data_IF_764294446424
#
_entry.id   IF_764294446424
#
_cell.length_a   1.000
_cell.length_b   1.000
_cell.length_c   1.000
_cell.angle_alpha   90.00
_cell.angle_beta   90.00
_cell.angle_gamma   90.00
#
_symmetry.space_group_name_H-M   'P 1'
#
loop_
_entity.id
_entity.type
_entity.pdbx_description
1 polymer ?
#
# COMPACT_ATOMS: atom_id res chain seq x y z
N UNK A 1 21.43 -2.36 -0.07
CA UNK A 1 21.06 -2.98 1.00
C UNK A 1 21.84 -2.32 2.27
N UNK A 2 22.74 -1.41 2.56
CA UNK A 2 23.54 -0.56 3.65
C UNK A 2 22.81 0.31 4.36
N UNK A 3 21.98 0.95 3.49
CA UNK A 3 20.83 2.08 4.35
C UNK A 3 20.21 1.61 4.69
N UNK A 4 19.10 0.63 4.54
CA UNK A 4 17.96 -0.03 4.74
C UNK A 4 18.53 -0.37 6.45
N UNK A 5 19.44 -1.49 6.60
CA UNK A 5 19.87 -1.92 7.57
C UNK A 5 20.67 -1.34 8.66
N UNK A 6 20.94 -0.26 8.55
CA UNK A 6 21.30 0.91 9.47
C UNK A 6 19.93 1.90 9.94
N UNK A 7 19.02 2.18 8.66
CA UNK A 7 17.76 2.45 8.73
C UNK A 7 16.67 1.84 10.08
N UNK A 8 16.70 0.46 9.35
CA UNK A 8 16.20 -0.05 10.77
C UNK A 8 16.38 -0.72 12.21
N UNK A 9 17.91 -0.60 12.09
CA UNK A 9 18.87 -0.63 13.20
C UNK A 9 18.18 0.70 14.21
N UNK A 10 18.28 1.76 13.45
CA UNK A 10 17.93 3.00 14.15
C UNK A 10 16.92 3.08 14.58
N UNK A 11 15.48 2.51 13.59
CA UNK A 11 14.13 2.64 14.47
C UNK A 11 13.85 1.43 15.35
N UNK A 12 14.83 0.53 15.37
CA UNK A 12 14.84 -0.48 16.30
C UNK A 12 15.36 0.27 17.78
N UNK A 13 16.30 0.98 17.43
CA UNK A 13 16.83 1.67 18.85
C UNK A 13 15.56 2.92 19.47
N UNK A 14 15.02 3.14 18.49
CA UNK A 14 13.88 4.65 18.93
C UNK A 14 13.08 3.94 19.24
N UNK A 15 12.40 2.93 18.62
CA UNK A 15 11.43 2.08 19.57
C UNK A 15 11.58 1.30 20.82
N UNK A 16 12.33 0.99 20.94
CA UNK A 16 12.87 0.44 22.37
C UNK A 16 13.12 1.85 23.26
N UNK A 17 13.40 2.58 22.73
CA UNK A 17 13.34 3.95 23.52
C UNK A 17 12.00 5.00 23.87
N UNK A 18 11.27 4.95 23.17
CA UNK A 18 9.90 4.65 23.23
C UNK A 18 9.10 4.12 23.94
N UNK A 19 9.29 2.68 23.79
CA UNK A 19 8.69 1.85 24.95
C UNK A 19 9.10 2.07 26.61
N UNK A 20 10.41 1.90 26.76
CA UNK A 20 11.08 2.09 27.86
C UNK A 20 10.96 3.91 28.46
N UNK A 21 10.51 4.62 27.76
CA UNK A 21 10.41 6.51 28.08
C UNK A 21 9.22 6.96 28.06
N UNK A 22 8.16 6.24 27.37
CA UNK A 22 6.60 6.74 26.91
C UNK A 22 5.91 6.21 27.55
N UNK A 23 4.95 6.57 28.67
CA UNK A 23 4.12 6.00 29.11
C UNK A 23 3.27 5.03 28.08
N UNK A 24 2.77 3.83 28.40
CA UNK A 24 1.14 3.41 27.62
C UNK A 24 0.38 4.03 27.59
N UNK A 25 -0.49 4.51 26.93
CA UNK A 25 -1.68 4.98 26.39
C UNK A 25 -3.12 3.62 26.20
N UNK A 26 -3.83 3.11 27.20
CA UNK A 26 -4.91 2.52 27.12
C UNK A 26 -6.27 2.97 26.21
N UNK A 27 -6.45 2.82 25.17
CA UNK A 27 -7.87 2.97 24.38
C UNK A 27 -8.67 1.60 23.83
N UNK A 28 -8.20 1.06 22.78
CA UNK A 28 -8.82 -0.30 22.45
C UNK A 28 -8.41 -1.49 22.74
N UNK A 29 -7.05 -1.80 23.67
CA UNK A 29 -6.34 -2.87 24.17
C UNK A 29 -7.19 -4.12 24.91
N UNK A 30 -7.80 -3.45 26.05
CA UNK A 30 -8.51 -3.68 26.53
C UNK A 30 -9.67 -4.19 26.68
N UNK A 31 -10.64 -3.71 25.86
CA UNK A 31 -11.81 -3.66 24.92
C UNK A 31 -11.84 -4.99 23.89
N UNK A 32 -10.18 -4.97 23.09
CA UNK A 32 -10.15 -6.03 22.62
C UNK A 32 -9.84 -7.69 23.13
N UNK A 33 -8.98 -7.75 24.51
CA UNK A 33 -8.98 -8.65 25.48
C UNK A 33 -10.76 -8.84 26.00
N UNK A 34 -11.47 -8.06 26.09
CA UNK A 34 -12.54 -8.71 26.61
C UNK A 34 -13.91 -8.99 25.87
N UNK A 35 -13.81 -8.53 24.30
CA UNK A 35 -14.71 -9.36 23.12
C UNK A 35 -14.14 -10.52 22.88
N UNK A 36 -12.86 -10.67 22.73
CA UNK A 36 -12.13 -12.25 22.71
C UNK A 36 -12.20 -12.86 24.13
N UNK A 37 -12.48 -12.78 25.29
CA UNK A 37 -12.48 -13.39 26.31
C UNK A 37 -14.21 -13.77 26.00
N UNK A 38 -14.94 -13.23 26.07
CA UNK A 38 -16.50 -13.64 25.61
C UNK A 38 -16.53 -14.67 24.68
N UNK A 39 -15.87 -14.52 23.34
CA UNK A 39 -15.11 -16.05 22.41
C UNK A 39 -14.88 -17.38 23.08
N UNK A 40 -13.87 -16.40 24.11
CA UNK A 40 -13.07 -18.02 24.63
C UNK A 40 -13.83 -18.66 25.87
N UNK A 41 -14.98 -17.88 26.20
CA UNK A 41 -16.12 -18.48 27.15
C UNK A 41 -17.26 -19.23 26.47
N UNK A 42 -17.31 -18.96 25.19
CA UNK A 42 -18.55 -19.44 24.08
C UNK A 42 -19.28 -19.09 23.13
N UNK A 43 -19.33 -17.40 23.75
CA UNK A 43 -20.06 -16.63 23.25
C UNK A 43 -20.05 -16.40 21.74
N UNK A 44 -20.91 -17.30 20.85
CA UNK A 44 -21.18 -16.88 19.34
C UNK A 44 -22.09 -16.54 18.28
N UNK A 45 -22.70 -15.90 19.33
CA UNK A 45 -23.68 -14.24 18.94
C UNK A 45 -22.64 -13.05 18.55
N UNK A 46 -22.18 -12.67 17.32
CA UNK A 46 -21.44 -11.65 17.49
C UNK A 46 -21.94 -10.08 18.14
N UNK A 47 -23.05 -10.23 18.40
CA UNK A 47 -23.70 -8.97 18.69
C UNK A 47 -24.01 -9.01 19.93
N UNK A 48 -23.41 -10.03 20.95
CA UNK A 48 -23.03 -10.10 22.29
C UNK A 48 -21.46 -9.75 22.46
N UNK A 49 -20.52 -9.83 21.61
CA UNK A 49 -19.15 -9.54 21.88
C UNK A 49 -18.81 -8.12 21.36
N UNK A 50 -18.61 -7.83 23.06
CA UNK A 50 -18.46 -5.99 23.18
C UNK A 50 -17.42 -6.27 24.28
N UNK A 51 -16.88 -4.91 24.12
CA UNK A 51 -15.83 -4.47 25.31
C UNK A 51 -16.09 -2.73 25.53
N UNK A 52 -15.14 -2.51 26.74
CA UNK A 52 -15.27 -1.13 26.97
C UNK A 52 -16.02 0.12 26.00
N UNK A 53 -14.95 -0.05 24.94
CA UNK A 53 -15.13 1.16 23.73
C UNK A 53 -15.76 0.41 22.88
N UNK A 54 -16.94 -0.51 22.83
CA UNK A 54 -18.35 -0.59 22.33
C UNK A 54 -18.07 -2.43 21.87
N UNK A 55 -19.03 -2.53 20.86
CA UNK A 55 -19.82 -3.66 20.14
C UNK A 55 -18.13 -4.59 19.34
N UNK A 56 -18.03 -5.45 18.81
CA UNK A 56 -17.16 -5.64 18.18
C UNK A 56 -17.48 -5.87 16.96
N UNK A 57 -16.80 -5.18 15.56
CA UNK A 57 -17.19 -4.78 14.53
C UNK A 57 -15.99 -5.13 13.67
N UNK A 58 -15.21 -5.88 13.92
CA UNK A 58 -14.22 -6.58 12.80
C UNK A 58 -14.57 -7.55 12.45
N UNK A 59 -14.24 -8.55 11.46
CA UNK A 59 -14.09 -10.15 11.03
C UNK A 59 -13.62 -10.91 11.66
N UNK A 60 -13.86 -12.25 11.94
CA UNK A 60 -13.33 -13.37 12.81
C UNK A 60 -11.81 -13.16 12.57
N UNK A 61 -10.91 -12.78 11.78
CA UNK A 61 -9.57 -12.88 11.81
C UNK A 61 -9.01 -12.07 12.78
N UNK A 62 -9.57 -10.77 13.36
CA UNK A 62 -9.78 -10.04 14.36
C UNK A 62 -9.57 -11.30 15.98
N UNK A 63 -10.14 -11.87 16.19
CA UNK A 63 -11.09 -13.11 17.32
C UNK A 63 -9.52 -14.34 17.53
N UNK A 64 -9.04 -14.48 16.01
CA UNK A 64 -8.64 -15.35 15.89
C UNK A 64 -6.69 -14.47 16.49
N UNK A 65 -6.82 -13.13 15.76
CA UNK A 65 -4.83 -13.07 15.93
C UNK A 65 -5.46 -12.46 17.47
N UNK A 66 -6.48 -11.76 18.29
CA UNK A 66 -6.25 -11.28 19.36
C UNK A 66 -6.40 -12.55 20.41
N UNK A 67 -6.86 -13.59 19.85
CA UNK A 67 -7.34 -14.78 20.78
C UNK A 67 -5.62 -15.51 21.12
N UNK A 68 -4.87 -15.53 20.10
CA UNK A 68 -3.01 -16.08 20.45
C UNK A 68 -2.66 -14.70 21.42
N UNK A 69 -2.97 -13.21 21.31
CA UNK A 69 -2.48 -12.33 21.98
C UNK A 69 -3.06 -12.81 23.33
N UNK A 70 -3.96 -13.00 23.78
CA UNK A 70 -4.73 -13.11 24.84
C UNK A 70 -3.77 -14.15 25.67
N UNK A 71 -3.75 -14.91 25.42
CA UNK A 71 -2.96 -16.25 26.00
C UNK A 71 -1.72 -15.86 26.06
N UNK A 72 -0.73 -15.17 25.18
CA UNK A 72 0.91 -14.76 25.47
C UNK A 72 0.89 -13.74 26.19
N UNK A 73 0.06 -12.93 26.63
CA UNK A 73 0.02 -11.77 27.43
C UNK A 73 -0.63 -11.74 28.58
N UNK A 74 -0.88 -13.11 29.33
CA UNK A 74 -1.99 -13.26 30.46
C UNK A 74 -3.25 -12.38 30.48
N UNK A 75 -3.96 -12.82 29.18
CA UNK A 75 -5.16 -12.15 29.43
C UNK A 75 -5.29 -10.60 29.18
N UNK A 76 -3.76 -10.34 28.54
CA UNK A 76 -3.61 -9.13 27.80
C UNK A 76 -3.23 -7.83 29.07
N UNK A 77 -2.77 -8.39 30.16
CA UNK A 77 -2.11 -7.55 31.40
C UNK A 77 -0.84 -7.56 31.16
N UNK A 78 -0.11 -8.64 30.70
CA UNK A 78 1.56 -8.34 30.30
C UNK A 78 1.63 -7.09 29.28
N UNK A 79 1.60 -6.09 29.25
CA UNK A 79 1.46 -4.49 28.38
C UNK A 79 2.69 -4.71 27.59
N UNK A 80 4.36 -4.61 28.92
CA UNK A 80 5.62 -4.67 28.05
C UNK A 80 5.76 -5.80 26.80
N UNK A 81 5.20 -6.99 27.24
CA UNK A 81 5.24 -8.15 26.19
C UNK A 81 4.47 -7.83 25.05
N UNK A 82 2.98 -7.18 25.40
CA UNK A 82 2.23 -6.80 23.97
C UNK A 82 2.92 -5.81 23.38
N UNK A 83 3.68 -4.49 23.97
CA UNK A 83 4.33 -3.78 23.26
C UNK A 83 5.62 -3.99 22.52
N UNK A 84 6.47 -5.10 22.76
CA UNK A 84 7.58 -5.68 22.45
C UNK A 84 6.89 -6.67 21.42
N UNK A 85 5.80 -7.04 21.48
CA UNK A 85 5.08 -7.96 19.81
C UNK A 85 4.77 -7.02 19.02
N UNK A 86 4.16 -6.15 18.96
CA UNK A 86 3.55 -4.80 18.27
C UNK A 86 5.04 -4.16 18.01
N UNK A 87 6.33 -3.84 18.10
CA UNK A 87 7.42 -3.99 17.88
C UNK A 87 7.95 -4.44 16.76
N UNK A 88 7.73 -5.86 16.96
CA UNK A 88 8.00 -7.00 15.86
C UNK A 88 7.10 -6.71 14.92
N UNK A 89 6.14 -6.65 14.80
CA UNK A 89 4.63 -6.18 14.01
C UNK A 89 5.15 -5.19 13.29
N UNK A 90 5.55 -3.97 13.98
CA UNK A 90 6.08 -2.43 13.09
C UNK A 90 7.20 -2.45 12.62
N UNK A 91 8.49 -2.97 13.39
CA UNK A 91 9.47 -3.31 12.64
C UNK A 91 9.64 -4.30 11.06
N UNK A 92 8.73 -5.20 11.04
CA UNK A 92 8.91 -6.77 10.12
C UNK A 92 8.05 -5.31 8.97
N UNK A 93 6.59 -4.73 9.87
CA UNK A 93 6.09 -4.10 8.35
C UNK A 93 6.49 -2.64 7.73
N UNK A 94 7.90 -2.17 8.58
CA UNK A 94 8.49 -1.11 7.73
C UNK A 94 9.52 -1.80 6.88
N UNK A 95 9.87 -2.79 7.49
CA UNK A 95 11.31 -3.48 6.48
C UNK A 95 10.53 -4.19 5.48
N UNK A 96 9.13 -4.51 4.95
CA UNK A 96 8.72 -4.93 3.94
C UNK A 96 8.45 -3.44 3.39
N UNK A 97 7.78 -2.25 3.48
CA UNK A 97 8.06 -1.14 2.96
C UNK A 97 9.35 -0.80 2.46
N UNK A 98 10.18 -0.48 3.24
CA UNK A 98 11.32 -0.40 3.03
C UNK A 98 11.71 -1.41 1.40
N UNK A 99 11.55 -2.42 1.41
CA UNK A 99 11.79 -2.56 -0.01
C UNK A 99 10.74 -2.86 -0.79
N UNK A 100 9.93 -2.55 -0.79
CA UNK A 100 8.83 -2.30 -1.69
C UNK A 100 9.25 -0.87 -2.52
N UNK A 101 9.93 0.13 -1.77
CA UNK A 101 9.94 1.84 -2.26
C UNK A 101 11.55 1.40 -2.52
N UNK A 102 12.74 0.44 -2.42
CA UNK A 102 13.96 -0.21 -3.00
C UNK A 102 13.92 -0.20 -3.96
N UNK A 103 12.70 -1.38 -4.71
CA UNK A 103 12.53 -2.32 -5.55
C UNK A 103 12.16 -1.25 -6.64
N UNK A 104 11.27 -0.39 -6.41
CA UNK A 104 10.22 0.64 -7.55
C UNK A 104 11.67 1.61 -7.73
N UNK A 105 12.61 1.73 -7.09
CA UNK A 105 14.09 2.51 -7.88
C UNK A 105 13.67 3.91 -7.02
N UNK A 106 13.36 4.08 -5.69
CA UNK A 106 13.12 5.10 -5.05
C UNK A 106 14.51 5.42 -4.33
N UNK A 107 14.97 6.29 -3.81
CA UNK A 107 16.14 7.14 -2.95
C UNK A 107 15.38 6.97 -1.41
N UNK A 108 16.87 7.17 -1.07
CA UNK A 108 17.01 7.45 0.28
C UNK A 108 15.73 8.36 0.30
N UNK A 109 15.53 9.70 -0.44
CA UNK A 109 15.24 10.93 0.01
C UNK A 109 13.65 10.77 0.78
N UNK A 110 13.05 9.69 -0.87
CA UNK A 110 11.75 9.30 -0.34
C UNK A 110 11.24 8.32 0.98
N UNK A 111 12.21 7.94 1.60
CA UNK A 111 12.14 7.34 2.55
C UNK A 111 12.51 7.69 3.80
N UNK A 112 12.98 8.38 4.11
CA UNK A 112 13.27 9.34 5.04
C UNK A 112 11.81 10.22 5.89
N UNK A 113 10.82 10.62 4.87
CA UNK A 113 9.46 11.15 5.78
C UNK A 113 8.83 9.50 6.13
N UNK A 114 9.57 8.58 6.15
CA UNK A 114 8.68 7.38 6.67
C UNK A 114 8.97 6.91 8.38
N UNK A 115 10.43 7.86 8.53
CA UNK A 115 10.60 8.00 9.80
C UNK A 115 10.29 9.09 11.06
N UNK A 116 9.82 9.55 10.57
CA UNK A 116 9.29 11.56 11.03
C UNK A 116 7.77 11.14 12.07
N UNK A 117 7.38 10.09 11.40
CA UNK A 117 5.83 10.43 12.45
C UNK A 117 6.20 9.52 13.82
N UNK A 118 6.10 10.21 14.71
CA UNK A 118 5.49 9.95 16.03
C UNK A 118 4.38 9.20 16.44
N UNK A 119 3.29 9.69 15.63
CA UNK A 119 1.92 9.30 15.62
C UNK A 119 2.26 7.50 15.25
N UNK A 120 2.43 7.17 14.32
CA UNK A 120 2.72 5.56 13.29
C UNK A 120 3.35 4.96 14.29
N UNK A 121 5.16 5.27 15.34
CA UNK A 121 4.82 4.75 16.19
C UNK A 121 4.25 4.15 17.37
N UNK A 122 3.74 5.69 17.97
CA UNK A 122 2.64 5.52 18.64
C UNK A 122 1.42 4.74 19.17
N UNK A 123 0.56 4.56 17.47
CA UNK A 123 -0.03 3.64 17.07
C UNK A 123 0.01 2.17 17.63
N UNK A 124 1.37 1.79 16.84
CA UNK A 124 1.79 0.40 16.84
C UNK A 124 2.19 0.13 18.58
N UNK A 125 2.82 0.63 19.16
CA UNK A 125 3.57 0.51 20.67
C UNK A 125 2.93 0.63 21.85
N UNK A 126 2.28 2.28 21.56
CA UNK A 126 1.94 2.66 22.61
C UNK A 126 0.24 2.51 22.81
N UNK A 127 -0.55 2.27 21.77
CA UNK A 127 -1.77 2.02 21.91
C UNK A 127 -2.37 0.64 21.37
N UNK A 128 -1.37 -0.61 20.79
CA UNK A 128 -1.84 -1.63 20.27
C UNK A 128 -3.01 -2.21 19.61
N UNK A 129 -3.39 -0.81 18.57
CA UNK A 129 -4.29 -1.19 17.77
C UNK A 129 -4.40 -2.24 16.74
N UNK A 130 -5.57 -2.77 16.40
CA UNK A 130 -5.71 -3.99 15.60
C UNK A 130 -5.31 -3.64 14.15
N UNK A 131 -5.27 -2.28 13.69
CA UNK A 131 -5.02 -1.94 12.20
C UNK A 131 -3.38 -2.34 12.18
N UNK A 132 -2.63 -2.26 12.96
CA UNK A 132 -0.92 -2.62 13.12
C UNK A 132 -1.20 -4.16 12.28
N UNK A 133 -1.94 -5.45 12.47
CA UNK A 133 -1.53 -6.60 12.02
C UNK A 133 -2.67 -6.97 10.33
N UNK A 134 -3.61 -5.68 10.58
CA UNK A 134 -4.16 -6.23 9.46
C UNK A 134 -2.96 -5.30 8.16
N UNK A 135 -2.12 -3.96 8.59
CA UNK A 135 -1.27 -3.38 7.37
C UNK A 135 -0.26 -4.73 7.66
N UNK A 136 0.51 -5.02 7.92
CA UNK A 136 1.28 -6.05 8.13
C UNK A 136 1.23 -7.12 7.10
N UNK A 137 -0.06 -8.04 7.46
CA UNK A 137 -0.76 -9.02 6.31
C UNK A 137 -0.85 -8.37 4.87
N UNK A 138 -1.60 -7.01 4.89
CA UNK A 138 -1.48 -6.33 3.72
C UNK A 138 0.02 -6.19 2.89
N UNK A 139 0.59 -5.96 3.48
CA UNK A 139 1.87 -5.09 2.99
C UNK A 139 2.93 -6.58 2.79
N UNK A 140 2.44 -7.80 3.29
CA UNK A 140 2.81 -8.72 2.98
C UNK A 140 2.27 -9.93 1.79
N UNK A 141 1.28 -9.46 1.66
CA UNK A 141 0.23 -9.66 0.46
C UNK A 141 0.84 -8.80 -1.02
N UNK A 142 1.02 -7.63 -0.60
CA UNK A 142 1.56 -6.44 -1.50
C UNK A 142 3.43 -6.73 -2.22
N UNK A 143 3.70 -7.23 -1.01
CA UNK A 143 5.26 -7.83 -1.24
C UNK A 143 5.42 -9.10 -1.87
N UNK A 144 4.69 -10.22 -1.96
CA UNK A 144 4.43 -11.20 -2.74
C UNK A 144 3.45 -11.42 -4.03
N UNK A 145 2.76 -10.75 -3.56
CA UNK A 145 2.22 -10.04 -5.57
C UNK A 145 2.89 -9.91 -6.33
N UNK A 146 3.75 -8.34 -5.60
CA UNK A 146 4.65 -7.37 -6.67
C UNK A 146 5.64 -8.22 -6.81
N UNK A 147 6.15 -9.89 -5.76
CA UNK A 147 7.07 -10.66 -6.38
C UNK A 147 7.97 -10.19 -5.68
N UNK A 148 9.36 -11.13 -5.01
CA UNK A 148 10.49 -11.13 -5.07
C UNK A 148 11.43 -10.56 -6.18
N UNK A 149 12.53 -10.11 -6.06
CA UNK A 149 13.81 -9.94 -6.64
C UNK A 149 14.43 -11.35 -6.81
N UNK A 150 14.48 -12.07 -7.88
CA UNK A 150 15.05 -12.95 -7.55
C UNK A 150 16.71 -12.32 -7.96
N UNK A 151 17.81 -13.05 -6.92
CA UNK A 151 19.17 -12.40 -6.98
C UNK A 151 20.05 -12.89 -9.00
N UNK A 152 19.03 -13.67 -9.50
CA UNK A 152 19.33 -14.15 -11.09
C UNK A 152 18.76 -12.93 -11.96
N UNK A 153 18.12 -11.84 -11.49
CA UNK A 153 17.59 -11.03 -12.61
C UNK A 153 16.20 -11.21 -13.39
N UNK A 154 15.20 -11.96 -12.45
CA UNK A 154 14.20 -12.84 -12.75
C UNK A 154 13.18 -12.45 -11.56
N UNK A 155 11.84 -11.70 -11.53
CA UNK A 155 10.78 -11.54 -10.11
C UNK A 155 9.96 -12.80 -10.35
N UNK A 156 9.55 -13.47 -9.05
CA UNK A 156 8.58 -14.27 -8.81
C UNK A 156 8.02 -14.03 -8.21
N UNK A 157 6.05 -13.72 -8.81
CA UNK A 157 5.45 -13.41 -8.03
C UNK A 157 4.87 -14.92 -7.74
N UNK A 158 4.62 -14.42 -5.96
CA UNK A 158 3.63 -15.35 -5.56
C UNK A 158 2.10 -15.41 -4.58
N UNK A 159 1.37 -15.38 -6.10
CA UNK A 159 0.05 -14.98 -6.18
C UNK A 159 -0.62 -15.60 -5.34
N UNK A 160 -0.48 -17.18 -4.95
CA UNK A 160 -1.29 -17.87 -3.73
C UNK A 160 -1.27 -17.46 -2.23
N UNK A 161 0.39 -17.16 -2.14
CA UNK A 161 0.73 -16.53 -0.66
C UNK A 161 -0.15 -14.76 -0.33
N UNK A 162 -0.11 -14.31 -1.76
CA UNK A 162 -0.11 -13.15 -1.73
C UNK A 162 -2.00 -12.85 -1.51
N UNK A 163 -2.65 -13.62 -1.98
CA UNK A 163 -4.48 -13.77 -1.95
C UNK A 163 -4.35 -14.53 -0.73
N UNK A 164 -3.49 -15.09 0.29
CA UNK A 164 -4.25 -16.09 1.30
C UNK A 164 -3.88 -14.49 2.66
N UNK A 165 -2.44 -13.94 2.16
CA UNK A 165 -2.31 -12.62 3.29
C UNK A 165 -3.21 -11.76 2.93
N UNK A 166 -4.04 -11.28 1.48
CA UNK A 166 -4.46 -9.94 1.55
C UNK A 166 -6.08 -10.50 2.34
N UNK A 167 -6.67 -11.75 2.23
CA UNK A 167 -8.03 -11.86 3.05
C UNK A 167 -7.44 -12.57 4.30
N UNK A 168 -6.12 -12.55 5.11
CA UNK A 168 -6.41 -12.64 6.05
C UNK A 168 -6.21 -11.16 6.65
N UNK A 169 -5.45 -10.36 6.47
CA UNK A 169 -5.32 -9.27 6.67
C UNK A 169 -7.42 -8.39 6.35
N UNK A 170 -7.77 -8.56 5.00
CA UNK A 170 -9.40 -8.20 5.05
C UNK A 170 -10.31 -9.05 6.10
N UNK A 171 -9.83 -10.12 6.76
CA UNK A 171 -10.84 -10.63 7.69
C UNK A 171 -10.14 -10.26 9.36
N UNK A 172 -8.90 -9.94 9.45
CA UNK A 172 -8.86 -9.37 10.69
C UNK A 172 -9.20 -7.59 10.72
N UNK A 173 -9.20 -6.67 9.01
CA UNK A 173 -9.83 -5.47 9.20
C UNK A 173 -10.57 -4.94 7.76
N UNK A 174 -11.57 -5.08 7.39
CA UNK A 174 -12.40 -4.69 6.30
C UNK A 174 -11.46 -3.63 5.57
N UNK A 175 -10.45 -2.69 5.98
CA UNK A 175 -10.24 -1.45 5.39
C UNK A 175 -9.19 -1.75 4.15
N UNK A 176 -8.83 -2.86 4.58
CA UNK A 176 -7.85 -3.26 3.24
C UNK A 176 -8.55 -3.65 1.72
N UNK A 177 -10.06 -3.80 1.92
CA UNK A 177 -10.51 -3.85 0.97
C UNK A 177 -10.86 -2.51 -0.07
N UNK A 178 -10.21 -1.62 0.07
CA UNK A 178 -9.63 -0.44 -0.21
C UNK A 178 -8.71 -0.93 -1.30
N UNK A 179 -7.94 -1.81 -1.16
CA UNK A 179 -6.54 -2.19 -1.97
C UNK A 179 -7.27 -2.91 -3.56
N UNK A 180 -8.74 -3.15 -3.06
CA UNK A 180 -8.94 -4.39 -3.81
C UNK A 180 -9.79 -4.76 -5.13
N UNK A 181 -9.96 -2.94 -5.86
CA UNK A 181 -10.11 -2.29 -7.13
C UNK A 181 -8.74 -2.72 -7.97
N UNK A 182 -7.65 -2.20 -6.94
CA UNK A 182 -6.36 -2.35 -7.52
C UNK A 182 -5.86 -3.52 -7.55
N UNK A 183 -5.79 -4.35 -6.91
CA UNK A 183 -5.58 -5.93 -6.54
C UNK A 183 -6.07 -6.36 -7.82
N UNK A 184 -7.58 -6.67 -7.80
CA UNK A 184 -8.23 -7.18 -8.85
C UNK A 184 -7.63 -6.43 -10.42
N UNK A 185 -7.57 -5.30 -10.50
CA UNK A 185 -6.97 -4.74 -11.85
C UNK A 185 -5.83 -5.33 -11.94
N UNK A 186 -4.82 -4.86 -11.76
CA UNK A 186 -3.29 -6.05 -11.24
C UNK A 186 -3.37 -7.75 -11.75
N UNK A 187 -4.53 -8.28 -10.88
CA UNK A 187 -4.49 -9.16 -11.43
C UNK A 187 -5.08 -9.88 -12.64
N UNK A 188 -6.15 -9.36 -13.39
CA UNK A 188 -7.00 -9.13 -14.49
C UNK A 188 -5.63 -8.73 -15.60
N UNK A 189 -4.88 -7.88 -15.46
CA UNK A 189 -3.94 -7.62 -16.41
C UNK A 189 -2.69 -8.37 -16.42
N UNK A 190 -2.75 -9.35 -15.90
CA UNK A 190 -1.41 -10.33 -15.39
C UNK A 190 -1.91 -12.15 -15.76
N UNK A 191 -2.94 -12.46 -15.27
CA UNK A 191 -3.28 -13.88 -15.29
C UNK A 191 -4.39 -13.78 -16.32
N UNK A 192 -4.52 -15.16 -16.43
CA UNK A 192 -5.78 -15.21 -16.91
C UNK A 192 -6.71 -15.54 -16.34
N UNK A 193 -8.41 -15.43 -16.88
CA UNK A 193 -9.01 -15.54 -16.06
C UNK A 193 -9.62 -16.56 -15.26
N UNK A 194 -9.02 -17.69 -16.02
CA UNK A 194 -9.21 -19.43 -14.43
C UNK A 194 -8.38 -18.75 -13.36
N UNK A 195 -7.31 -18.30 -13.69
CA UNK A 195 -6.37 -18.20 -12.15
C UNK A 195 -7.18 -17.33 -11.64
N UNK A 196 -7.36 -16.37 -12.07
CA UNK A 196 -7.97 -14.76 -11.33
C UNK A 196 -9.66 -15.63 -10.78
N UNK A 197 -10.12 -16.12 -11.17
CA UNK A 197 -11.54 -16.79 -10.63
C UNK A 197 -10.80 -17.48 -9.51
N UNK A 198 -10.07 -18.69 -9.62
CA UNK A 198 -9.19 -19.54 -8.33
C UNK A 198 -8.96 -18.45 -6.58
N UNK A 199 -7.88 -17.12 -7.78
CA UNK A 199 -7.49 -16.66 -6.60
C UNK A 199 -8.81 -15.89 -5.64
N UNK A 200 -9.76 -15.78 -6.22
CA UNK A 200 -10.94 -14.51 -5.68
C UNK A 200 -11.92 -15.83 -4.87
N UNK A 201 -12.07 -17.09 -5.34
CA UNK A 201 -12.61 -18.05 -4.81
C UNK A 201 -11.94 -18.49 -3.38
N UNK A 202 -10.47 -18.18 -3.32
CA UNK A 202 -9.32 -18.78 -2.01
C UNK A 202 -9.92 -17.77 -1.02
N UNK A 203 -9.24 -16.38 -1.73
CA UNK A 203 -10.12 -15.02 -0.69
C UNK A 203 -11.74 -15.45 0.21
N UNK A 204 -12.33 -15.59 -0.37
CA UNK A 204 -14.15 -15.99 -0.36
C UNK A 204 -13.64 -16.92 0.53
N UNK A 205 -13.33 -18.38 0.04
CA UNK A 205 -13.27 -19.41 1.32
C UNK A 205 -12.73 -18.96 2.12
N UNK A 206 -11.77 -18.19 2.76
CA UNK A 206 -11.04 -18.07 3.83
C UNK A 206 -11.77 -16.96 4.52
N UNK A 207 -12.71 -16.10 4.23
CA UNK A 207 -13.84 -15.36 5.08
C UNK A 207 -14.28 -15.88 5.51
N UNK A 208 -14.90 -17.66 5.11
CA UNK A 208 -15.85 -18.22 5.67
C UNK A 208 -15.03 -19.30 6.57
N UNK A 209 -14.19 -19.29 6.37
CA UNK A 209 -13.23 -20.31 7.26
C UNK A 209 -12.94 -19.22 8.45
N UNK A 210 -12.64 -18.30 8.24
CA UNK A 210 -12.34 -17.19 9.58
C UNK A 210 -13.46 -16.76 10.41
N UNK A 211 -14.96 -16.80 9.75
CA UNK A 211 -16.28 -16.27 10.60
C UNK A 211 -16.52 -17.74 10.91
N UNK A 212 -16.16 -19.13 10.18
CA UNK A 212 -17.06 -20.27 10.83
C UNK A 212 -18.01 -20.45 12.16
N UNK A 213 -17.13 -20.27 13.10
CA UNK A 213 -18.05 -20.75 14.17
C UNK A 213 -19.10 -19.52 14.27
N UNK A 214 -19.21 -18.50 13.96
CA UNK A 214 -19.95 -17.32 13.91
C UNK A 214 -21.25 -17.59 13.00
N UNK A 215 -20.58 -18.37 11.40
CA UNK A 215 -21.07 -17.89 10.12
C UNK A 215 -22.29 -19.26 10.77
N UNK A 216 -21.72 -20.58 11.61
CA UNK A 216 -22.34 -21.53 11.57
C UNK A 216 -23.37 -21.34 13.15
N UNK A 217 -23.33 -20.44 13.54
CA UNK A 217 -24.43 -20.05 14.96
C UNK A 217 -25.71 -19.06 14.57
N UNK A 218 -24.98 -18.30 13.93
CA UNK A 218 -25.99 -16.71 13.88
C UNK A 218 -25.12 -15.70 12.76
N UNK A 219 -25.31 -16.46 11.40
CA UNK A 219 -24.43 -15.32 9.79
C UNK A 219 -25.47 -14.15 10.21
N UNK A 220 -26.18 -14.15 10.08
CA UNK A 220 -27.26 -12.95 9.92
C UNK A 220 -26.26 -11.81 10.87
N UNK A 221 -25.94 -12.73 12.22
CA UNK A 221 -25.73 -11.04 12.93
C UNK A 221 -24.38 -11.17 12.62
N UNK A 222 -23.39 -12.43 12.67
CA UNK A 222 -22.19 -11.90 11.96
C UNK A 222 -22.10 -11.39 11.16
N UNK A 223 -22.76 -11.34 9.78
CA UNK A 223 -22.33 -10.34 8.43
C UNK A 223 -22.85 -8.99 8.41
N UNK A 224 -24.16 -9.06 9.18
CA UNK A 224 -24.26 -7.51 9.84
C UNK A 224 -23.37 -6.87 11.08
N UNK A 225 -22.64 -7.25 11.75
CA UNK A 225 -21.59 -6.75 12.90
C UNK A 225 -20.54 -6.78 12.47
N UNK A 226 -19.93 -7.89 11.61
CA UNK A 226 -18.62 -8.03 11.75
C UNK A 226 -17.73 -7.22 10.62
N UNK A 227 -18.74 -6.96 9.89
CA UNK A 227 -18.75 -5.60 8.89
C UNK A 227 -19.24 -4.18 8.56
N UNK A 228 -20.03 -4.24 9.80
CA UNK A 228 -20.80 -2.86 10.11
C UNK A 228 -20.74 -1.70 8.80
N UNK A 229 -21.75 -2.04 7.63
CA UNK A 229 -21.48 -1.30 6.21
C UNK A 229 -22.54 0.22 7.13
N UNK A 230 -23.17 -0.29 7.73
CA UNK A 230 -24.17 0.85 8.11
C UNK A 230 -23.92 2.03 9.23
N UNK A 231 -22.53 1.84 9.59
CA UNK A 231 -22.00 2.35 10.92
C UNK A 231 -21.85 3.61 10.38
N UNK A 232 -22.40 4.57 11.45
CA UNK A 232 -21.81 6.57 11.22
C UNK A 232 -21.26 6.18 12.60
N UNK A 233 -19.99 6.70 12.28
CA UNK A 233 -19.60 7.61 13.37
C UNK A 233 -19.59 8.73 14.03
N UNK A 234 -19.32 9.07 15.06
CA UNK A 234 -19.72 10.34 15.74
C UNK A 234 -18.99 11.18 15.29
N UNK A 235 -20.10 12.27 14.39
CA UNK A 235 -18.76 13.66 13.83
C UNK A 235 -17.61 14.17 14.70
N UNK A 236 -17.57 14.06 15.99
CA UNK A 236 -16.93 14.88 17.39
C UNK A 236 -15.32 14.09 17.03
N UNK A 237 -15.27 12.67 16.49
CA UNK A 237 -14.45 12.11 16.72
C UNK A 237 -13.63 11.75 15.50
N UNK A 238 -14.45 12.78 14.27
CA UNK A 238 -13.76 12.51 13.23
C UNK A 238 -12.72 13.35 12.97
N UNK A 239 -11.93 12.80 12.38
CA UNK A 239 -10.71 14.34 12.06
C UNK A 239 -10.98 14.75 10.78
N UNK A 240 -12.00 14.32 9.92
CA UNK A 240 -12.42 15.10 8.25
C UNK A 240 -13.66 15.20 8.75
N UNK A 241 -14.16 16.51 7.85
CA UNK A 241 -15.05 17.27 8.04
C UNK A 241 -15.06 17.37 8.78
N UNK A 242 -14.96 18.52 10.11
CA UNK A 242 -15.01 19.00 11.10
C UNK A 242 -16.07 20.13 11.25
N UNK A 243 -15.72 20.75 10.07
CA UNK A 243 -15.91 22.23 9.70
C UNK A 243 -17.68 21.93 8.72
N UNK A 244 -17.86 21.00 8.61
CA UNK A 244 -19.21 20.60 8.56
C UNK A 244 -19.88 20.34 10.32
N UNK A 245 -21.60 20.81 9.30
CA UNK A 245 -22.62 20.64 10.66
C UNK A 245 -22.75 19.00 10.47
N UNK A 246 -22.74 18.91 12.15
CA UNK A 246 -23.03 17.28 12.42
C UNK A 246 -24.28 16.53 11.85
N UNK A 247 -25.58 17.19 11.62
CA UNK A 247 -26.74 16.68 10.54
C UNK A 247 -26.12 16.26 9.22
N UNK A 248 -25.59 17.40 8.61
CA UNK A 248 -25.12 17.07 7.43
C UNK A 248 -23.80 15.97 7.51
N UNK A 249 -23.15 15.87 8.21
CA UNK A 249 -21.81 14.50 8.23
C UNK A 249 -22.66 12.89 8.21
N UNK A 250 -24.01 13.22 9.28
CA UNK A 250 -24.99 11.90 9.37
C UNK A 250 -25.89 11.43 8.24
N UNK A 251 -26.38 12.78 7.58
CA UNK A 251 -27.24 12.53 6.68
C UNK A 251 -26.31 11.00 5.36
N UNK A 252 -27.61 10.01 5.04
CA UNK A 252 -27.59 9.16 4.46
C UNK A 252 -26.93 9.42 2.74
N UNK A 253 -27.41 10.30 2.77
CA UNK A 253 -26.74 11.05 1.03
C UNK A 253 -25.34 11.30 1.13
N UNK A 254 -24.81 12.29 2.25
CA UNK A 254 -23.65 12.64 2.28
C UNK A 254 -22.59 11.35 2.29
N UNK A 255 -22.88 10.52 2.65
CA UNK A 255 -22.13 9.00 2.57
C UNK A 255 -22.30 8.16 1.34
N UNK A 256 -23.46 8.29 0.37
CA UNK A 256 -23.47 7.62 -0.80
C UNK A 256 -22.97 9.09 -1.88
N UNK A 257 -22.78 9.81 -1.66
CA UNK A 257 -22.10 10.97 -2.75
C UNK A 257 -20.75 10.66 -2.82
N UNK A 258 -20.55 10.68 -1.18
CA UNK A 258 -18.65 10.31 -0.61
C UNK A 258 -18.51 8.75 -1.71
N UNK A 259 -19.27 7.88 -1.74
CA UNK A 259 -19.24 6.73 -2.36
C UNK A 259 -19.10 6.52 -4.17
N UNK A 260 -20.08 7.76 -4.23
CA UNK A 260 -20.09 7.91 -5.83
C UNK A 260 -18.86 8.31 -6.49
N UNK A 261 -18.30 9.27 -5.37
CA UNK A 261 -16.95 10.09 -5.60
C UNK A 261 -15.74 8.77 -6.27
N UNK A 262 -15.65 7.89 -4.55
CA UNK A 262 -14.47 6.75 -4.94
C UNK A 262 -14.63 6.00 -5.98
N UNK A 263 -16.04 6.00 -6.47
CA UNK A 263 -15.87 4.60 -7.26
C UNK A 263 -16.00 5.78 -8.66
N UNK A 264 -16.67 6.31 -9.38
CA UNK A 264 -16.16 7.62 -10.35
C UNK A 264 -14.52 7.42 -10.63
N UNK A 265 -13.75 8.22 -9.59
CA UNK A 265 -12.48 8.62 -9.38
C UNK A 265 -11.81 6.84 -9.36
N UNK A 266 -12.04 5.98 -9.02
CA UNK A 266 -11.71 4.76 -9.34
C UNK A 266 -11.53 4.43 -11.37
N UNK A 267 -12.81 4.87 -11.76
CA UNK A 267 -12.87 4.25 -13.14
C UNK A 267 -12.36 5.75 -13.57
N UNK A 268 -11.69 7.36 -13.57
CA UNK A 268 -11.20 8.09 -14.09
C UNK A 268 -9.85 7.34 -13.89
N UNK A 269 -9.17 6.67 -12.61
CA UNK A 269 -7.75 6.31 -12.84
C UNK A 269 -7.88 5.28 -13.38
N UNK A 270 -8.61 4.25 -13.31
CA UNK A 270 -8.57 3.07 -14.61
C UNK A 270 -8.38 3.31 -15.65
N UNK A 271 -9.10 4.07 -16.89
CA UNK A 271 -8.74 4.77 -17.62
C UNK A 271 -7.80 5.69 -18.10
N UNK A 272 -7.72 6.60 -17.38
CA UNK A 272 -5.81 7.51 -17.51
C UNK A 272 -4.97 6.91 -16.78
N UNK A 273 -4.45 6.02 -15.93
CA UNK A 273 -3.14 5.95 -15.18
C UNK A 273 -3.44 4.50 -15.28
N UNK A 274 -4.37 3.66 -14.91
CA UNK A 274 -4.08 2.45 -14.96
C UNK A 274 -3.56 1.63 -16.06
N UNK A 275 -4.98 1.82 -17.26
CA UNK A 275 -5.06 0.74 -17.89
C UNK A 275 -3.39 1.49 -19.07
N UNK A 276 -2.55 2.43 -19.30
CA UNK A 276 -1.48 2.68 -20.08
C UNK A 276 -0.66 1.77 -19.03
N UNK A 277 -0.28 1.71 -18.14
CA UNK A 277 0.77 0.80 -17.41
C UNK A 277 0.93 -0.64 -18.01
N UNK A 278 2.42 -1.07 -18.07
CA UNK A 278 2.74 -2.33 -17.84
C UNK A 278 2.84 -3.24 -16.78
N UNK A 279 2.27 -4.41 -16.62
CA UNK A 279 1.45 -5.39 -15.49
C UNK A 279 2.68 -6.95 -15.76
N UNK A 280 3.22 -6.68 -16.71
CA UNK A 280 3.67 -8.38 -16.80
C UNK A 280 4.87 -7.83 -17.72
N UNK A 281 6.28 -8.73 -17.42
CA UNK A 281 7.64 -8.86 -17.93
C UNK A 281 7.25 -9.56 -19.74
N UNK A 282 7.93 -9.40 -20.34
CA UNK A 282 7.86 -10.02 -21.64
C UNK A 282 8.30 -11.83 -20.84
N UNK A 283 9.48 -11.96 -20.42
CA UNK A 283 9.41 -13.56 -19.71
C UNK A 283 7.67 -14.07 -19.13
N UNK A 284 7.33 -13.13 -18.20
CA UNK A 284 5.92 -13.30 -17.48
C UNK A 284 4.95 -13.48 -18.91
N UNK A 285 4.94 -12.82 -19.70
CA UNK A 285 4.05 -12.70 -20.96
C UNK A 285 4.33 -14.24 -21.65
N UNK A 286 5.05 -14.51 -22.16
CA UNK A 286 5.81 -16.38 -22.29
C UNK A 286 5.16 -17.17 -21.98
N UNK A 287 4.86 -17.36 -20.21
CA UNK A 287 4.72 -17.72 -19.39
C UNK A 287 3.19 -18.24 -19.10
N UNK A 288 2.23 -16.96 -19.00
CA UNK A 288 1.35 -17.28 -19.28
C UNK A 288 -0.05 -16.63 -19.95
N UNK A 289 0.75 -16.10 -21.37
CA UNK A 289 0.12 -15.84 -22.36
C UNK A 289 0.77 -16.21 -23.35
N UNK A 290 0.90 -17.41 -24.34
CA UNK A 290 2.05 -18.13 -24.98
C UNK A 290 1.49 -17.80 -26.09
N UNK A 291 0.16 -17.74 -26.38
CA UNK A 291 -0.19 -16.85 -27.67
C UNK A 291 -0.22 -15.47 -28.66
N UNK A 292 0.41 -14.81 -27.10
CA UNK A 292 0.67 -13.28 -27.38
C UNK A 292 2.01 -12.90 -27.72
N UNK A 293 2.60 -13.95 -27.06
CA UNK A 293 4.12 -14.28 -26.78
C UNK A 293 4.81 -14.28 -28.54
N UNK A 294 4.15 -15.27 -28.95
CA UNK A 294 4.68 -16.01 -30.67
C UNK A 294 4.54 -14.78 -31.44
N UNK A 295 3.10 -14.07 -31.34
CA UNK A 295 3.27 -12.52 -32.51
C UNK A 295 4.06 -11.81 -32.28
N UNK A 296 5.06 -11.51 -31.14
CA UNK A 296 5.79 -10.63 -31.00
C UNK A 296 7.71 -10.80 -31.48
N UNK A 297 7.72 -12.46 -31.35
CA UNK A 297 8.78 -13.03 -31.85
C UNK A 297 9.26 -13.05 -33.11
N UNK A 298 8.60 -13.27 -34.16
CA UNK A 298 8.15 -13.23 -35.56
C UNK A 298 9.24 -11.75 -36.14
N UNK A 299 8.59 -10.34 -35.10
CA UNK A 299 9.26 -8.97 -35.83
C UNK A 299 10.69 -8.54 -35.07
N UNK A 300 11.29 -9.61 -34.72
CA UNK A 300 12.27 -9.55 -33.63
C UNK A 300 14.02 -10.25 -34.27
N UNK A 301 13.62 -11.03 -35.11
CA UNK A 301 14.87 -11.71 -36.04
C UNK A 301 15.74 -10.75 -36.81
N UNK A 302 16.29 -10.05 -35.98
CA UNK A 302 17.60 -9.51 -36.77
C UNK A 302 18.63 -8.60 -35.81
N UNK A 303 19.51 -8.96 -35.49
CA UNK A 303 20.84 -8.63 -34.75
C UNK A 303 20.59 -9.45 -33.39
N UNK A 304 22.21 -10.27 -33.17
CA UNK A 304 22.26 -11.04 -32.42
C UNK A 304 23.73 -11.21 -31.52
N UNK A 305 24.66 -10.19 -31.74
CA UNK A 305 25.37 -10.11 -31.77
C UNK A 305 26.61 -9.07 -30.89
N UNK A 306 25.80 -7.85 -30.17
CA UNK A 306 25.87 -6.81 -29.79
C UNK A 306 25.42 -7.02 -28.19
N UNK A 307 24.67 -8.03 -27.91
CA UNK A 307 23.46 -7.79 -27.14
C UNK A 307 23.45 -7.74 -25.47
N UNK A 308 24.53 -8.90 -25.34
CA UNK A 308 23.95 -9.30 -23.98
C UNK A 308 24.44 -8.42 -22.49
N UNK A 309 24.91 -7.38 -22.28
CA UNK A 309 24.97 -6.42 -21.37
C UNK A 309 24.01 -5.31 -21.60
N UNK A 310 23.33 -4.65 -22.76
CA UNK A 310 22.44 -4.30 -22.90
C UNK A 310 20.93 -4.90 -22.83
N UNK A 311 20.59 -6.38 -23.34
CA UNK A 311 19.49 -6.88 -22.79
C UNK A 311 19.19 -7.01 -21.13
N UNK A 312 20.75 -7.05 -20.44
CA UNK A 312 20.61 -7.22 -18.78
C UNK A 312 19.76 -6.03 -18.58
N UNK A 313 20.35 -5.14 -18.85
CA UNK A 313 20.00 -3.74 -18.47
C UNK A 313 18.77 -3.15 -18.63
N UNK A 314 18.29 -3.56 -19.98
CA UNK A 314 16.63 -3.52 -20.07
C UNK A 314 15.58 -4.50 -19.81
N UNK A 315 16.36 -5.41 -19.19
CA UNK A 315 15.23 -6.70 -17.94
C UNK A 315 15.30 -5.61 -17.03
N UNK A 316 15.79 -5.48 -16.23
CA UNK A 316 15.96 -5.17 -14.83
C UNK A 316 15.07 -3.88 -14.41
N UNK A 317 15.31 -2.82 -15.99
CA UNK A 317 14.63 -1.74 -15.98
C UNK A 317 13.24 -1.83 -16.30
N UNK A 318 12.99 -2.90 -16.98
CA UNK A 318 11.43 -2.96 -17.51
C UNK A 318 10.92 -4.28 -16.02
N UNK A 319 11.65 -4.98 -15.33
CA UNK A 319 11.13 -5.31 -13.76
C UNK A 319 10.58 -4.22 -13.00
N UNK A 320 11.60 -3.40 -12.88
CA UNK A 320 11.42 -2.31 -11.94
C UNK A 320 9.83 -1.68 -12.52
N UNK A 321 9.66 -1.34 -13.44
CA UNK A 321 8.54 -0.41 -13.94
C UNK A 321 7.45 -1.31 -13.69
N UNK A 322 7.61 -3.01 -13.88
CA UNK A 322 6.18 -3.62 -13.92
C UNK A 322 6.12 -3.37 -12.08
N UNK A 323 7.33 -3.54 -11.23
CA UNK A 323 7.01 -3.26 -10.08
C UNK A 323 6.49 -2.37 -9.40
N UNK A 324 7.16 -1.27 -9.74
CA UNK A 324 6.19 0.03 -9.63
C UNK A 324 4.94 0.04 -9.64
N UNK A 325 4.81 -0.34 -11.14
CA UNK A 325 3.12 -0.37 -11.91
C UNK A 325 2.28 -0.96 -11.36
N UNK A 326 2.38 -1.99 -10.59
CA UNK A 326 1.83 -3.17 -9.26
C UNK A 326 1.38 -1.77 -7.97
N UNK A 327 2.99 -1.66 -7.77
CA UNK A 327 2.37 -0.80 -6.57
C UNK A 327 1.48 0.66 -6.67
N UNK A 328 1.69 1.29 -7.53
CA UNK A 328 0.98 2.49 -7.73
C UNK A 328 -0.30 2.06 -7.33
N UNK A 329 -1.52 1.20 -8.37
CA UNK A 329 -2.09 0.72 -8.46
C UNK A 329 -2.71 0.21 -7.23
N UNK A 330 -2.05 -0.53 -6.38
CA UNK A 330 -2.46 -0.54 -5.28
C UNK A 330 -2.95 0.57 -4.40
N UNK A 331 -1.92 1.39 -4.13
CA UNK A 331 -1.77 2.18 -3.21
C UNK A 331 -2.81 3.72 -3.95
N UNK A 332 -3.04 3.80 -5.01
CA UNK A 332 -3.94 4.65 -5.55
C UNK A 332 -5.09 4.42 -5.03
N UNK A 333 -5.38 2.76 -5.37
CA UNK A 333 -6.61 2.55 -5.14
C UNK A 333 -7.11 2.79 -3.77
N UNK A 334 -6.53 2.23 -2.87
CA UNK A 334 -6.34 2.67 -1.08
C UNK A 334 -6.70 4.35 -1.10
N UNK A 335 -5.79 4.68 -1.33
CA UNK A 335 -5.84 5.94 -1.36
C UNK A 335 -7.24 6.88 -1.75
N UNK A 336 -7.54 6.52 -2.70
CA UNK A 336 -8.60 7.19 -3.09
C UNK A 336 -10.03 6.98 -2.30
N UNK A 337 -10.26 5.87 -1.09
CA UNK A 337 -10.80 4.95 -0.91
C UNK A 337 -10.92 6.29 0.27
N UNK A 338 -9.36 6.27 0.70
CA UNK A 338 -9.54 7.08 2.47
C UNK A 338 -10.07 8.66 1.85
N UNK A 339 -9.65 9.20 0.91
CA UNK A 339 -9.57 10.70 0.86
C UNK A 339 -11.18 10.63 0.77
N UNK A 340 -12.08 9.55 0.20
CA UNK A 340 -13.42 9.71 0.13
C UNK A 340 -14.08 9.14 1.29
N UNK A 341 -13.46 8.74 2.36
CA UNK A 341 -13.83 8.35 3.55
C UNK A 341 -14.61 9.26 4.63
N UNK A 342 -15.89 9.02 4.77
CA UNK A 342 -17.05 9.54 5.53
C UNK A 342 -16.30 9.72 6.76
N UNK A 343 -15.69 9.32 7.32
CA UNK A 343 -15.14 8.90 8.84
C UNK A 343 -13.78 8.45 8.87
N UNK A 344 -12.43 9.39 9.46
CA UNK A 344 -11.01 9.00 9.67
C UNK A 344 -10.79 9.19 11.30
N UNK A 345 -10.79 8.13 11.79
CA UNK A 345 -9.70 8.38 12.91
C UNK A 345 -8.41 7.87 12.91
N UNK A 346 -7.55 8.40 14.35
CA UNK A 346 -6.03 8.49 14.57
C UNK A 346 -5.74 7.42 14.08
N UNK A 347 -6.00 5.98 14.03
CA UNK A 347 -5.66 4.66 14.05
C UNK A 347 -5.55 4.51 12.74
N UNK A 348 -6.34 5.43 11.99
CA UNK A 348 -6.75 5.04 10.41
C UNK A 348 -5.32 5.51 9.44
N UNK A 349 -4.64 6.41 10.18
CA UNK A 349 -2.98 6.86 9.32
C UNK A 349 -2.61 6.01 9.36
N UNK A 350 -2.22 4.40 9.70
CA UNK A 350 -1.67 2.98 9.27
C UNK A 350 -1.98 2.63 7.79
N UNK A 351 -3.06 3.10 7.19
CA UNK A 351 -3.69 2.57 6.37
C UNK A 351 -2.94 3.42 4.85
N UNK A 352 -2.40 4.09 5.37
CA UNK A 352 -2.07 5.39 4.15
C UNK A 352 -0.67 6.14 3.77
N UNK A 353 -0.26 6.08 5.42
CA UNK A 353 0.66 6.81 5.35
C UNK A 353 2.20 6.12 5.02
N UNK A 354 2.67 5.20 4.44
CA UNK A 354 3.64 4.52 3.91
C UNK A 354 3.15 4.64 2.71
N UNK A 355 1.44 4.84 2.07
CA UNK A 355 1.53 5.28 0.70
C UNK A 355 1.71 6.46 -0.02
N UNK A 356 1.31 7.68 1.01
CA UNK A 356 1.64 9.12 -0.06
C UNK A 356 2.65 9.56 -0.08
N UNK A 357 4.00 9.17 0.82
CA UNK A 357 5.29 9.44 0.32
C UNK A 357 5.47 8.90 -1.32
N UNK A 358 5.01 7.45 -1.32
CA UNK A 358 5.30 6.68 -2.54
C UNK A 358 4.77 6.99 -3.70
N UNK A 359 3.67 7.18 -3.83
CA UNK A 359 2.90 8.05 -4.52
C UNK A 359 2.95 9.64 -5.28
N UNK A 360 3.36 10.16 -4.66
CA UNK A 360 3.43 11.67 -4.74
C UNK A 360 5.27 11.50 -5.41
N UNK A 361 5.81 10.71 -5.03
CA UNK A 361 7.32 10.29 -5.68
C UNK A 361 7.23 10.33 -7.13
N UNK A 362 5.98 9.51 -7.66
CA UNK A 362 6.14 8.85 -9.18
C UNK A 362 5.09 10.15 -9.45
N UNK A 363 5.39 11.49 -9.06
CA UNK A 363 4.47 12.61 -10.08
C UNK A 363 5.52 13.83 -10.78
N UNK A 364 5.10 14.48 -11.66
CA UNK A 364 6.02 15.61 -11.83
C UNK A 364 5.96 16.79 -10.66
N UNK A 365 4.99 16.05 -9.70
CA UNK A 365 4.56 17.24 -8.64
C UNK A 365 5.97 17.56 -8.35
N UNK A 366 5.72 19.21 -7.94
CA UNK A 366 7.45 19.71 -7.22
C UNK A 366 7.59 18.72 -5.97
N UNK A 367 8.26 19.20 -5.68
CA UNK A 367 9.10 18.50 -4.35
C UNK A 367 8.90 19.29 -3.44
N UNK A 368 8.24 20.60 -2.97
CA UNK A 368 8.25 21.48 -1.97
C UNK A 368 6.60 20.81 -1.85
N UNK A 369 5.74 20.63 -2.51
CA UNK A 369 4.48 20.69 -2.71
C UNK A 369 4.52 19.14 -2.42
N UNK A 370 5.03 18.01 -2.59
CA UNK A 370 4.95 17.01 -1.80
C UNK A 370 4.93 17.24 -0.57
N UNK A 371 5.94 17.69 -0.05
CA UNK A 371 6.22 17.39 1.30
C UNK A 371 5.17 18.58 2.23
N UNK A 372 4.43 19.55 1.20
CA UNK A 372 3.28 20.14 1.92
C UNK A 372 2.42 19.41 2.16
N UNK A 373 1.96 18.73 0.47
CA UNK A 373 0.63 17.99 1.28
C UNK A 373 0.76 16.48 2.34
N UNK A 374 2.31 16.02 2.31
CA UNK A 374 2.53 15.24 3.16
C UNK A 374 2.43 15.91 4.87
N UNK A 375 2.64 17.46 5.07
CA UNK A 375 2.64 17.88 6.35
C UNK A 375 1.55 17.87 6.69
N UNK A 376 0.56 18.55 5.49
CA UNK A 376 -0.89 18.87 5.71
C UNK A 376 -1.68 17.69 6.41
N UNK A 377 -1.38 16.85 5.77
CA UNK A 377 -1.87 15.17 6.16
C UNK A 377 -1.84 15.16 7.63
N UNK A 378 -0.43 15.05 7.59
CA UNK A 378 0.86 14.83 9.60
C UNK A 378 -0.52 15.56 10.45
N UNK A 379 -0.85 16.95 10.12
CA UNK A 379 -1.16 17.96 11.19
C UNK A 379 -2.80 17.54 11.49
N UNK A 380 -3.51 16.95 10.95
CA UNK A 380 -4.49 16.23 10.64
C UNK A 380 -4.43 15.24 11.93
N UNK A 381 -3.57 14.28 11.94
CA UNK A 381 -3.15 13.31 13.05
C UNK A 381 -2.42 13.49 14.16
N UNK A 382 -1.86 14.64 14.23
CA UNK A 382 -0.84 15.50 14.89
C UNK A 382 -1.60 15.73 16.44
N UNK A 383 -2.72 16.70 16.04
CA UNK A 383 -3.72 17.79 16.72
C UNK A 383 -4.78 16.61 17.43
N UNK A 384 -4.76 16.75 19.06
CA UNK A 384 -5.84 16.33 20.00
C UNK A 384 -6.29 17.54 20.42
N UNK A 385 -8.02 17.50 20.58
CA UNK A 385 -8.99 17.21 19.80
C UNK A 385 -9.10 17.33 18.48
N UNK A 386 -9.46 16.27 17.45
CA UNK A 386 -9.89 17.59 16.39
C UNK A 386 -10.58 18.60 15.96
N UNK A 387 -10.05 19.76 15.31
CA UNK A 387 -10.97 20.51 14.84
C UNK A 387 -10.87 21.00 13.63
N UNK A 388 -11.93 21.72 13.25
CA UNK A 388 -12.30 22.63 12.17
C UNK A 388 -10.96 23.04 11.28
N UNK A 389 -10.22 23.77 11.33
CA UNK A 389 -9.14 24.04 10.99
C UNK A 389 -8.24 22.50 10.93
N UNK A 390 -7.72 21.91 11.49
CA UNK A 390 -7.15 20.38 11.59
C UNK A 390 -7.74 19.98 10.23
N UNK A 391 -9.12 19.98 10.19
CA UNK A 391 -9.92 19.11 9.20
C UNK A 391 -9.21 19.80 8.24
N UNK A 392 -9.75 20.98 7.99
CA UNK A 392 -9.71 21.96 6.52
C UNK A 392 -8.32 21.07 5.88
N UNK A 393 -7.13 21.48 6.72
CA UNK A 393 -5.35 21.03 6.49
C UNK A 393 -5.57 19.57 6.07
N UNK A 394 -5.80 18.82 6.70
CA UNK A 394 -6.06 17.29 6.01
C UNK A 394 -6.64 17.11 5.40
N UNK A 395 -8.29 17.91 4.51
CA UNK A 395 -8.81 17.87 3.30
C UNK A 395 -7.84 18.43 2.18
N UNK A 396 -7.11 19.68 2.59
CA UNK A 396 -6.32 20.10 1.39
C UNK A 396 -5.36 18.92 1.20
N UNK A 397 -4.98 18.65 2.07
CA UNK A 397 -3.64 17.67 1.99
C UNK A 397 -3.79 16.56 0.92
N UNK A 398 -4.85 15.86 1.62
CA UNK A 398 -5.77 15.12 0.13
C UNK A 398 -6.43 15.81 -1.23
N UNK A 399 -6.71 16.72 -1.52
CA UNK A 399 -7.09 17.12 -2.31
C UNK A 399 -5.56 17.37 -3.20
N UNK A 400 -4.61 18.28 -2.33
CA UNK A 400 -3.29 17.71 -3.29
C UNK A 400 -3.04 16.82 -4.32
N UNK A 401 -2.98 15.66 -3.09
CA UNK A 401 -2.43 14.34 -3.16
C UNK A 401 -3.35 13.95 -4.74
N UNK A 402 -4.44 13.58 -4.29
CA UNK A 402 -5.32 13.37 -5.27
C UNK A 402 -5.08 14.39 -6.45
N UNK A 403 -4.97 15.82 -6.35
CA UNK A 403 -4.65 16.33 -7.81
C UNK A 403 -3.42 15.63 -8.06
N UNK A 404 -2.34 15.69 -7.55
CA UNK A 404 -1.01 15.36 -7.95
C UNK A 404 -1.04 13.98 -8.97
N UNK A 405 -1.15 13.26 -8.12
CA UNK A 405 -1.49 11.53 -9.35
C UNK A 405 -2.42 11.53 -10.43
N UNK A 406 -3.76 12.20 -10.49
CA UNK A 406 -4.58 12.27 -11.51
C UNK A 406 -3.89 13.11 -12.71
N UNK A 407 -3.10 14.72 -12.24
CA UNK A 407 -2.98 15.33 -13.47
C UNK A 407 -1.50 15.61 -13.75
N UNK A 408 -0.81 15.02 -13.10
CA UNK A 408 0.70 15.10 -12.58
C UNK A 408 1.47 13.79 -12.20
N UNK A 409 0.80 12.68 -12.61
CA UNK A 409 1.10 10.93 -12.07
C UNK A 409 1.88 10.76 -13.25
N UNK A 410 3.43 10.20 -13.20
CA UNK A 410 4.41 9.83 -13.84
C UNK A 410 3.49 8.59 -14.15
N UNK A 411 3.72 7.79 -15.17
CA UNK A 411 3.64 6.19 -15.26
C UNK A 411 5.26 5.77 -15.13
N UNK A 412 5.37 4.49 -14.85
CA UNK A 412 6.50 4.11 -14.83
C UNK A 412 7.14 3.78 -16.18
N UNK A 413 7.71 4.32 -16.73
CA UNK A 413 8.15 4.60 -18.51
C UNK A 413 8.12 2.93 -19.19
N UNK A 414 6.92 3.11 -19.96
CA UNK A 414 6.63 1.40 -20.66
C UNK A 414 8.14 1.00 -20.93
N UNK A 415 8.65 -0.41 -20.42
CA UNK A 415 9.56 -0.76 -21.05
C UNK A 415 9.90 -0.52 -22.51
N UNK A 416 10.95 0.40 -22.71
CA UNK A 416 11.41 0.64 -24.20
C UNK A 416 10.83 -0.51 -24.92
N UNK A 417 10.39 -0.46 -26.21
CA UNK A 417 10.82 -1.94 -26.94
C UNK A 417 12.51 -0.76 -28.28
N UNK A 418 13.26 -2.32 -27.77
CA UNK A 418 14.37 -2.90 -28.49
C UNK A 418 14.64 -1.35 -29.76
N UNK A 419 13.96 -1.77 -30.49
CA UNK A 419 13.82 -0.05 -31.35
C UNK A 419 13.59 0.98 -31.30
N UNK A 420 13.31 1.61 -30.12
CA UNK A 420 13.26 2.54 -29.96
C UNK A 420 14.34 3.31 -28.76
N UNK A 421 15.05 2.54 -28.48
CA UNK A 421 16.47 2.31 -27.26
C UNK A 421 17.46 2.62 -28.91
N UNK A 422 17.54 1.85 -29.71
CA UNK A 422 18.33 1.64 -30.52
C UNK A 422 18.35 3.06 -31.75
N UNK A 423 17.02 3.28 -32.25
CA UNK A 423 16.76 4.54 -32.13
C UNK A 423 17.32 6.04 -32.02
N UNK A 424 17.55 5.88 -30.80
CA UNK A 424 17.86 6.92 -29.82
C UNK A 424 19.47 7.57 -29.09
N UNK A 425 20.22 5.61 -29.29
CA UNK A 425 21.23 5.48 -29.61
C UNK A 425 21.78 5.96 -30.72
N UNK A 426 21.55 5.62 -31.74
CA UNK A 426 22.15 5.90 -32.94
C UNK A 426 21.83 6.95 -33.41
N UNK A 427 20.98 7.87 -32.63
CA UNK A 427 21.04 9.41 -32.95
C UNK A 427 21.74 9.89 -32.37
N UNK A 428 22.17 9.52 -31.23
CA UNK A 428 23.05 10.41 -30.05
C UNK A 428 24.82 9.91 -30.73
N UNK A 429 24.74 8.76 -31.38
CA UNK A 429 25.94 8.23 -32.00
C UNK A 429 26.28 9.50 -33.20
N UNK A 430 25.48 9.05 -33.92
CA UNK A 430 25.29 10.00 -34.83
C UNK A 430 25.43 11.79 -35.10
N UNK A 431 24.94 12.33 -34.13
CA UNK A 431 25.14 13.47 -33.07
C UNK A 431 26.44 13.61 -32.85
N UNK A 432 26.89 12.99 -32.09
CA UNK A 432 28.35 12.90 -31.68
C UNK A 432 29.50 12.76 -32.44
N UNK A 433 29.19 11.76 -33.62
CA UNK A 433 30.02 12.07 -34.50
C UNK A 433 29.93 12.91 -35.90
N UNK A 434 29.02 13.85 -35.98
CA UNK A 434 29.01 14.84 -36.46
C UNK A 434 29.80 16.14 -35.76
N UNK A 435 29.90 15.93 -34.78
CA UNK A 435 30.24 17.35 -33.66
C UNK A 435 31.59 16.56 -33.37
N UNK A 436 32.41 15.51 -33.81
CA UNK A 436 33.54 15.89 -33.53
C UNK A 436 34.47 15.62 -34.96
N UNK A 437 33.84 15.35 -35.83
CA UNK A 437 34.84 15.91 -37.22
C UNK A 437 35.10 17.08 -37.81
N UNK A 438 35.14 18.24 -37.25
CA UNK A 438 35.45 19.30 -37.47
C UNK A 438 36.16 20.31 -37.21
N UNK A 439 37.70 19.90 -37.11
CA UNK A 439 38.89 21.02 -36.62
C UNK A 439 39.92 20.06 -36.27
N UNK A 440 41.03 19.81 -37.54
CA UNK A 440 42.22 20.01 -37.57
C UNK A 440 43.12 19.31 -38.85
N UNK A 441 42.91 20.52 -39.83
CA UNK A 441 44.28 20.32 -40.60
C UNK A 441 44.50 21.45 -42.08
N UNK A 442 44.77 22.90 -41.17
CA UNK A 442 46.09 23.88 -41.92
C UNK A 442 46.60 24.36 -40.92
N UNK A 443 47.86 24.68 -41.46
CA UNK A 443 49.06 24.97 -41.53
C UNK A 443 50.16 24.66 -40.73
N UNK A 444 51.26 23.87 -41.17
CA UNK A 444 52.59 23.99 -41.45
C UNK A 444 53.24 24.22 -42.76
N UNK A 445 53.58 25.25 -43.02
CA UNK A 445 54.56 25.83 -44.35
C UNK A 445 54.82 26.54 -44.55
N UNK A 446 55.72 27.34 -44.29
CA UNK A 446 56.74 28.28 -44.65
C UNK A 446 57.63 29.32 -43.78
N UNK A 447 58.66 28.91 -43.85
CA UNK A 447 60.16 30.09 -43.86
C UNK A 447 59.89 30.66 -42.71
N UNK A 448 61.32 30.16 -42.23
CA UNK A 448 62.62 30.95 -41.86
C UNK A 448 63.51 30.57 -41.11
#
# INVERSE_FOLDING_TARGET
MKFMNVALAAETVVIIIVILVVPYTEIDWRAYMEEVEGFLHGELDYRNLKGGTGPLVYPGGFIWVHAVLYYLTKKGEAIELAQLIYASVYLVTLAMVLRLYSHSGHTWRVIIPLFISKRIRSLYVLRLFNDCWAMLFLFAAVTFIAGRPSGAGKRSRQWLIGSICFTIAVSIKMNVLLFAPGMLYVMLRTLPLRRVAWYLFICAAWQVVAGMPFLAHNYKAYLSKSFELDRVFMHRWSLNYQFLDAELFTKPGFGQALLAMTAATWVLLWRMRWAPRTYLTDAEARVLHPAIADTRRQNTSSLLHAVEDEEMMDDEAQEQAVYASTLLTFFEANLVGVIFARSIHYQFYTWFFYTVPFVLAYTTYPWPLRIVSCALISQGFESFPPTPRTSVMLQSGFALTLFAFIFWGRDAPHAATPRETYRTKRRGAEAAANTGGGRSRTRQKETA
#
